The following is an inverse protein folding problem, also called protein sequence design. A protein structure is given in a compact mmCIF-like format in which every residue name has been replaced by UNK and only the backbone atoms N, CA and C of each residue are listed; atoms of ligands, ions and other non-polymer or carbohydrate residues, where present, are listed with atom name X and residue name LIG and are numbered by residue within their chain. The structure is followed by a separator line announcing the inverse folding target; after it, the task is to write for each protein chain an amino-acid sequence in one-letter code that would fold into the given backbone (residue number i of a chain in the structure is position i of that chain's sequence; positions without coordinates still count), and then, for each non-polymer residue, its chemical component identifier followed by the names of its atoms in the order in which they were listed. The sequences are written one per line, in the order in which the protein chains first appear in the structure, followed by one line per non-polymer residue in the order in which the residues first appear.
data_IF_315137975837
#
_entry.id   IF_315137975837
#
_cell.length_a   1.000
_cell.length_b   1.000
_cell.length_c   1.000
_cell.angle_alpha   90.00
_cell.angle_beta   90.00
_cell.angle_gamma   90.00
#
_symmetry.space_group_name_H-M   'P 1'
#
loop_
_entity.id
_entity.type
_entity.pdbx_description
1 polymer ?
#
# COMPACT_ATOMS: atom_id res chain seq x y z
N UNK A 1 21.40 15.30 -18.02
CA UNK A 1 20.36 15.57 -16.77
C UNK A 1 19.33 14.04 -17.41
N UNK A 2 19.10 13.45 -16.48
CA UNK A 2 18.29 12.20 -16.34
C UNK A 2 17.25 12.36 -16.45
N UNK A 3 16.58 11.44 -17.27
CA UNK A 3 15.68 11.61 -17.55
C UNK A 3 13.99 10.99 -16.43
N UNK A 4 13.02 12.52 -16.59
CA UNK A 4 12.06 11.99 -15.60
C UNK A 4 11.56 10.92 -15.10
N UNK A 5 11.04 10.27 -14.27
CA UNK A 5 10.23 9.10 -13.89
C UNK A 5 8.72 9.94 -14.03
N UNK A 6 8.15 8.94 -14.46
CA UNK A 6 6.78 9.88 -15.01
C UNK A 6 5.80 8.95 -13.44
N UNK A 7 5.70 9.58 -12.38
CA UNK A 7 4.74 9.01 -11.36
C UNK A 7 3.77 9.66 -11.29
N UNK A 8 2.38 8.62 -11.78
CA UNK A 8 0.81 8.42 -11.96
C UNK A 8 0.31 8.90 -9.91
N UNK A 9 -0.61 9.48 -9.99
CA UNK A 9 -1.28 9.57 -8.34
C UNK A 9 -2.52 9.89 -8.31
N UNK A 10 -3.75 8.68 -8.23
CA UNK A 10 -4.82 8.99 -8.31
C UNK A 10 -5.18 9.59 -7.07
N UNK A 11 -6.81 9.89 -7.06
CA UNK A 11 -7.41 10.81 -6.10
C UNK A 11 -6.63 12.40 -5.98
N UNK A 12 -5.91 12.64 -6.49
CA UNK A 12 -4.82 13.30 -6.54
C UNK A 12 -5.17 14.59 -5.78
N UNK A 13 -6.41 15.49 -5.86
CA UNK A 13 -6.56 16.14 -4.86
C UNK A 13 -7.47 15.95 -3.38
N UNK A 14 -7.20 14.80 -3.08
CA UNK A 14 -7.73 13.97 -1.73
C UNK A 14 -6.47 14.57 -0.77
N UNK A 15 -6.89 13.97 0.57
CA UNK A 15 -6.50 14.60 1.96
C UNK A 15 -5.02 13.69 2.25
N UNK A 16 -4.62 12.17 1.42
CA UNK A 16 -3.43 11.00 1.20
C UNK A 16 -2.68 12.09 0.51
N UNK A 17 -3.01 12.74 -1.19
CA UNK A 17 -2.47 13.06 -1.85
C UNK A 17 -1.89 14.62 -1.52
N UNK A 18 -2.40 15.12 -0.79
CA UNK A 18 -1.93 16.69 -0.51
C UNK A 18 -0.96 16.52 0.46
N UNK A 19 -0.64 15.38 1.19
CA UNK A 19 0.69 15.01 2.25
C UNK A 19 1.79 14.37 0.90
N UNK A 20 1.34 12.84 0.32
CA UNK A 20 2.03 12.46 -0.41
C UNK A 20 2.58 13.36 -1.95
N UNK A 21 2.04 14.22 -2.61
CA UNK A 21 2.44 14.89 -3.84
C UNK A 21 3.68 15.48 -3.30
N UNK A 22 4.05 17.04 -2.37
CA UNK A 22 5.13 17.34 -1.74
C UNK A 22 6.27 16.53 -1.61
N UNK A 23 6.19 15.40 -0.65
CA UNK A 23 6.99 14.35 -0.50
C UNK A 23 7.68 13.37 -1.58
N UNK A 24 7.12 13.28 -2.88
CA UNK A 24 7.37 12.83 -3.78
C UNK A 24 8.11 13.64 -4.70
N UNK A 25 7.42 15.29 -4.94
CA UNK A 25 8.07 16.12 -5.63
C UNK A 25 9.43 16.83 -4.65
N UNK A 26 9.64 16.38 -3.37
CA UNK A 26 10.86 16.69 -2.41
C UNK A 26 11.94 15.98 -2.84
N UNK A 27 12.13 15.12 -3.48
CA UNK A 27 12.72 13.31 -3.63
C UNK A 27 12.72 12.57 -2.88
N UNK A 28 11.64 12.58 -1.84
CA UNK A 28 11.19 11.59 -0.88
C UNK A 28 11.44 10.16 -1.40
N UNK A 29 10.97 10.12 -2.51
CA UNK A 29 10.72 8.47 -3.27
C UNK A 29 11.45 8.14 -3.59
N UNK A 30 12.29 8.95 -5.21
CA UNK A 30 13.50 8.31 -5.93
C UNK A 30 15.15 9.49 -5.21
N UNK A 31 15.28 9.95 -4.52
CA UNK A 31 15.89 10.72 -4.02
C UNK A 31 16.14 11.56 -4.85
N UNK A 32 16.94 13.22 -4.61
CA UNK A 32 17.14 14.25 -4.76
C UNK A 32 17.69 14.76 -6.14
N UNK A 33 18.38 13.65 -6.62
CA UNK A 33 19.07 13.97 -8.25
C UNK A 33 18.14 13.24 -8.94
N UNK A 34 17.08 12.39 -8.84
CA UNK A 34 15.90 11.78 -9.83
C UNK A 34 15.20 12.96 -10.31
N UNK A 35 15.02 13.46 -11.33
CA UNK A 35 13.75 13.94 -11.94
C UNK A 35 12.67 13.58 -11.55
N UNK A 36 11.26 14.02 -11.27
CA UNK A 36 9.63 13.38 -11.77
C UNK A 36 9.06 13.93 -12.48
N UNK A 37 7.89 13.72 -12.78
CA UNK A 37 7.29 14.26 -13.52
C UNK A 37 5.81 13.50 -13.21
N UNK A 38 5.14 14.49 -12.30
CA UNK A 38 3.70 14.27 -11.70
C UNK A 38 2.47 13.90 -12.50
N UNK A 39 1.96 13.23 -13.11
CA UNK A 39 0.80 12.60 -13.25
C UNK A 39 -0.24 12.50 -12.57
N UNK A 40 -2.06 13.18 -12.26
CA UNK A 40 -2.39 13.46 -11.41
C UNK A 40 -3.52 13.14 -11.86
N UNK A 41 -4.67 11.97 -11.77
CA UNK A 41 -5.51 11.82 -11.92
C UNK A 41 -6.92 12.24 -10.98
N UNK A 42 -8.19 12.81 -11.18
CA UNK A 42 -8.86 13.51 -10.65
C UNK A 42 -10.24 12.81 -11.03
N UNK A 43 -11.47 12.82 -10.55
CA UNK A 43 -12.87 12.88 -11.02
C UNK A 43 -13.11 14.74 -11.56
N UNK A 44 -13.94 14.69 -12.78
CA UNK A 44 -13.89 15.70 -13.42
C UNK A 44 -14.47 16.73 -12.63
N UNK A 45 -14.97 16.83 -11.49
CA UNK A 45 -15.48 17.67 -10.51
C UNK A 45 -14.59 18.30 -9.19
N UNK A 46 -13.78 17.37 -9.86
CA UNK A 46 -12.44 18.10 -8.33
C UNK A 46 -11.36 17.87 -9.12
N UNK A 47 -11.04 18.44 -10.44
CA UNK A 47 -10.04 19.25 -10.92
C UNK A 47 -9.85 20.64 -10.80
N UNK A 48 -11.02 21.14 -10.68
CA UNK A 48 -10.75 22.48 -9.93
C UNK A 48 -9.71 22.73 -8.62
N UNK A 49 -10.30 21.74 -8.07
CA UNK A 49 -9.22 21.68 -6.39
C UNK A 49 -7.77 21.33 -6.83
N UNK A 50 -7.36 20.33 -7.89
CA UNK A 50 -6.63 20.15 -8.26
C UNK A 50 -5.70 21.00 -8.94
N UNK A 51 -5.76 21.99 -9.58
CA UNK A 51 -5.37 22.85 -9.82
C UNK A 51 -4.48 24.23 -9.29
N UNK A 52 -5.44 23.96 -7.50
CA UNK A 52 -5.25 24.77 -6.59
C UNK A 52 -3.37 24.12 -6.30
N UNK A 53 -3.42 23.11 -6.18
CA UNK A 53 -2.42 21.78 -5.76
C UNK A 53 -1.31 21.81 -6.70
N UNK A 54 -1.63 22.01 -7.84
CA UNK A 54 -0.32 22.33 -8.74
C UNK A 54 -0.03 23.22 -8.53
N UNK A 55 -0.81 24.58 -8.30
CA UNK A 55 -0.41 26.04 -7.59
C UNK A 55 0.45 25.98 -6.31
N UNK A 56 0.40 25.22 -5.61
CA UNK A 56 0.96 24.77 -4.40
C UNK A 56 2.31 24.12 -4.69
N UNK A 57 2.24 23.23 -5.86
CA UNK A 57 3.52 22.52 -6.12
C UNK A 57 4.65 23.63 -7.00
N UNK A 58 4.05 24.17 -7.56
CA UNK A 58 4.89 25.44 -8.11
C UNK A 58 5.64 26.22 -7.18
N UNK A 59 4.96 26.31 -6.12
CA UNK A 59 5.18 27.83 -5.10
C UNK A 59 6.49 26.54 -4.26
N UNK A 60 6.54 26.06 -4.16
CA UNK A 60 7.76 24.91 -3.50
C UNK A 60 8.43 25.09 -4.42
N UNK A 61 9.34 25.28 -5.50
CA UNK A 61 10.41 25.35 -6.46
C UNK A 61 10.83 24.22 -5.80
N UNK A 62 9.74 23.07 -6.03
CA UNK A 62 10.94 21.53 -6.10
C UNK A 62 12.29 21.78 -7.35
N UNK A 63 13.05 21.35 -6.71
CA UNK A 63 14.33 21.40 -7.89
C UNK A 63 14.26 20.14 -8.94
N UNK A 64 13.46 19.17 -8.10
CA UNK A 64 13.15 17.77 -9.10
C UNK A 64 12.19 17.61 -9.59
N UNK A 65 11.13 18.66 -9.47
CA UNK A 65 9.81 18.51 -10.01
C UNK A 65 9.93 18.89 -11.02
N UNK A 66 9.99 18.03 -12.32
CA UNK A 66 10.11 18.63 -13.79
C UNK A 66 9.17 19.01 -14.70
N UNK A 67 7.89 18.25 -14.35
CA UNK A 67 6.40 18.81 -14.84
C UNK A 67 5.36 18.58 -13.87
N UNK A 68 4.56 18.91 -13.72
CA UNK A 68 2.78 17.85 -13.16
C UNK A 68 1.81 18.24 -14.73
N UNK A 69 1.18 17.19 -14.61
CA UNK A 69 -0.34 16.52 -16.32
C UNK A 69 -0.92 16.61 -15.00
N UNK A 70 -2.32 17.50 -14.78
CA UNK A 70 -3.41 16.59 -14.24
C UNK A 70 -4.38 16.36 -15.77
N UNK A 71 -5.24 15.61 -15.21
CA UNK A 71 -6.53 15.30 -15.72
C UNK A 71 -7.55 14.53 -15.59
N UNK A 72 -9.08 14.04 -16.20
CA UNK A 72 -10.15 13.25 -15.68
C UNK A 72 -10.15 11.97 -16.51
N UNK A 73 -8.73 11.53 -17.64
CA UNK A 73 -8.80 10.46 -18.37
C UNK A 73 -7.86 9.88 -18.30
N UNK A 74 -7.86 8.61 -17.17
CA UNK A 74 -6.42 7.55 -16.82
C UNK A 74 -5.91 7.17 -18.78
N UNK A 75 -6.23 7.15 -20.06
CA UNK A 75 -5.59 6.73 -20.65
C UNK A 75 -4.72 7.86 -20.81
N UNK A 76 -4.75 8.90 -20.82
CA UNK A 76 -4.16 10.38 -21.04
C UNK A 76 -3.02 10.63 -19.76
N UNK A 77 -3.60 10.37 -18.67
CA UNK A 77 -2.71 10.59 -17.09
C UNK A 77 -1.87 9.29 -17.25
N UNK A 78 -1.96 8.15 -17.56
CA UNK A 78 -1.26 7.20 -17.15
C UNK A 78 0.05 6.89 -18.50
N UNK A 79 -0.44 7.32 -19.56
CA UNK A 79 0.45 7.35 -20.75
C UNK A 79 1.97 7.84 -20.86
N UNK A 80 2.73 6.36 -20.76
CA UNK A 80 4.08 6.26 -20.21
C UNK A 80 4.95 6.21 -18.97
N UNK A 81 3.88 5.95 -18.06
CA UNK A 81 3.69 6.20 -16.72
C UNK A 81 4.44 5.15 -15.53
N UNK A 82 5.95 5.20 -15.26
CA UNK A 82 6.85 4.00 -14.55
C UNK A 82 6.43 3.99 -13.42
N UNK A 83 6.07 4.61 -12.76
CA UNK A 83 5.19 4.64 -11.46
C UNK A 83 3.63 4.45 -10.93
N UNK A 84 2.73 4.27 -10.43
CA UNK A 84 1.16 4.21 -10.55
C UNK A 84 1.07 3.71 -8.77
N UNK A 85 0.95 5.13 -7.90
CA UNK A 85 0.37 4.61 -7.04
C UNK A 85 -1.29 5.27 -6.84
N UNK A 86 -2.00 4.31 -7.12
CA UNK A 86 -4.20 4.30 -6.75
C UNK A 86 -4.22 4.57 -5.31
N UNK A 87 -4.14 5.66 -5.21
CA UNK A 87 -5.08 6.23 -4.25
C UNK A 87 -6.63 6.38 -3.61
N UNK A 88 -7.09 7.02 -4.92
CA UNK A 88 -8.61 7.23 -5.15
C UNK A 88 -9.53 6.03 -4.53
N UNK A 89 -10.01 5.98 -4.04
CA UNK A 89 -11.29 5.20 -3.87
C UNK A 89 -12.54 5.63 -3.02
N UNK A 90 -13.37 5.11 -3.51
CA UNK A 90 -14.89 5.70 -2.54
C UNK A 90 -14.67 5.09 -1.27
N UNK A 91 -14.97 6.06 -0.73
CA UNK A 91 -15.22 5.46 1.00
C UNK A 91 -16.21 5.30 0.81
N UNK A 92 -16.50 4.16 2.23
CA UNK A 92 -17.70 3.81 2.89
C UNK A 92 -18.44 4.80 3.38
N UNK A 93 -19.47 4.88 3.06
CA UNK A 93 -20.58 5.67 3.82
C UNK A 93 -21.54 4.97 4.53
N UNK A 94 -22.53 5.85 5.41
CA UNK A 94 -23.01 4.68 6.27
C UNK A 94 -24.46 4.33 5.38
N UNK A 95 -24.37 3.19 5.62
CA UNK A 95 -25.79 2.39 5.14
C UNK A 95 -25.22 1.67 4.06
N UNK A 96 -24.20 1.60 3.91
CA UNK A 96 -23.36 1.20 2.43
C UNK A 96 -23.27 -0.42 3.03
N UNK A 97 -23.93 -1.86 2.18
CA UNK A 97 -23.62 -2.42 2.52
C UNK A 97 -21.53 -2.96 1.79
N UNK A 98 -20.91 -4.19 1.95
CA UNK A 98 -20.03 -4.69 2.03
C UNK A 98 -19.84 -4.95 -0.10
N UNK A 99 -21.46 -5.79 -0.67
CA UNK A 99 -21.04 -5.63 -2.15
C UNK A 99 -21.10 -4.26 -2.67
N UNK A 100 -21.43 -3.53 -2.26
CA UNK A 100 -21.94 -2.03 -2.95
C UNK A 100 -20.50 -1.40 -2.87
N UNK A 101 -20.27 -1.40 -1.79
CA UNK A 101 -18.25 -0.55 -1.63
C UNK A 101 -17.84 -1.73 -2.50
N UNK A 102 -17.49 -2.75 -2.80
CA UNK A 102 -17.05 -3.75 -3.67
C UNK A 102 -16.79 -3.22 -4.88
N UNK A 103 -18.85 -3.02 -5.45
CA UNK A 103 -18.55 -2.81 -6.67
C UNK A 103 -18.17 -1.59 -7.18
N UNK A 104 -18.58 -0.14 -6.31
CA UNK A 104 -18.37 0.96 -6.80
C UNK A 104 -16.79 1.40 -7.08
N UNK A 105 -15.72 0.73 -6.34
CA UNK A 105 -14.83 0.92 -5.55
C UNK A 105 -13.85 -0.28 -7.35
N UNK A 106 -14.74 -1.31 -7.46
CA UNK A 106 -14.36 -2.34 -9.24
C UNK A 106 -14.57 -1.18 -10.36
N UNK A 107 -15.35 -0.73 -9.96
CA UNK A 107 -15.35 -0.11 -11.57
C UNK A 107 -14.12 1.05 -11.62
N UNK A 108 -13.57 1.74 -10.56
CA UNK A 108 -12.78 2.47 -10.89
C UNK A 108 -11.75 1.66 -11.12
N UNK A 109 -11.60 0.74 -10.43
CA UNK A 109 -10.30 -0.18 -10.81
C UNK A 109 -10.01 -0.69 -12.08
N UNK A 110 -11.17 -1.20 -11.99
CA UNK A 110 -11.28 -1.90 -13.56
C UNK A 110 -10.62 -1.00 -14.52
N UNK A 111 -11.67 0.27 -14.46
CA UNK A 111 -10.76 1.15 -15.55
C UNK A 111 -9.99 1.58 -15.68
N UNK A 112 -9.05 1.80 -14.65
CA UNK A 112 -7.63 2.04 -14.51
C UNK A 112 -6.56 1.04 -14.48
N UNK A 113 -6.88 -0.39 -14.59
CA UNK A 113 -6.32 -1.86 -14.58
C UNK A 113 -6.06 -1.65 -16.36
N UNK A 114 -7.29 -1.37 -17.22
CA UNK A 114 -7.40 -1.12 -18.36
C UNK A 114 -6.49 -0.13 -19.30
N UNK A 115 -6.50 0.94 -18.33
CA UNK A 115 -5.76 1.94 -18.67
C UNK A 115 -4.27 2.28 -18.92
N UNK A 116 -3.97 1.00 -18.18
CA UNK A 116 -2.79 0.88 -17.46
C UNK A 116 -1.92 0.03 -17.98
N UNK A 117 -2.80 -1.08 -18.98
CA UNK A 117 -2.64 -2.04 -19.66
C UNK A 117 -2.24 -1.42 -21.26
N UNK A 118 -2.90 -0.16 -21.45
CA UNK A 118 -2.90 0.03 -22.95
C UNK A 118 -1.69 1.20 -23.05
N UNK A 119 -1.20 2.03 -21.91
CA UNK A 119 -0.80 3.03 -22.50
C UNK A 119 0.77 2.94 -20.91
N UNK A 120 0.33 2.63 -19.58
CA UNK A 120 1.66 2.52 -19.11
C UNK A 120 3.31 2.05 -19.65
N UNK A 121 4.23 2.55 -19.18
CA UNK A 121 5.50 2.41 -19.88
C UNK A 121 5.97 0.90 -19.69
N UNK A 122 6.48 -0.23 -19.96
CA UNK A 122 7.02 -1.30 -20.28
C UNK A 122 7.66 -1.83 -18.91
N UNK A 123 8.08 -1.31 -18.11
CA UNK A 123 8.64 -1.14 -16.46
C UNK A 123 7.81 -0.67 -15.31
N UNK A 124 6.45 -0.65 -15.30
CA UNK A 124 5.51 0.49 -14.75
C UNK A 124 5.17 -0.71 -13.77
N UNK A 125 5.12 -0.13 -12.10
CA UNK A 125 4.91 -0.79 -10.74
C UNK A 125 3.80 0.00 -10.29
N UNK A 126 2.74 -0.78 -9.97
CA UNK A 126 1.36 -0.39 -9.50
C UNK A 126 1.38 -0.21 -7.93
N UNK A 127 1.28 0.66 -6.87
CA UNK A 127 0.96 0.18 -5.70
C UNK A 127 -0.72 0.67 -5.51
N UNK A 128 -1.35 -0.06 -4.82
CA UNK A 128 -2.43 -0.09 -4.92
C UNK A 128 -2.82 0.52 -3.14
N UNK A 129 -3.49 1.59 -2.52
CA UNK A 129 -3.48 2.29 -1.62
C UNK A 129 -4.90 2.76 -0.64
N UNK A 130 -6.10 2.63 -1.92
CA UNK A 130 -7.20 2.92 -1.89
C UNK A 130 -8.21 1.11 -1.64
N UNK A 131 -8.88 2.19 -0.32
CA UNK A 131 -9.62 0.94 -0.17
C UNK A 131 -11.03 0.42 -0.38
N UNK A 132 -11.02 -1.02 -0.11
CA UNK A 132 -10.01 -2.07 0.02
C UNK A 132 -9.11 -2.36 -0.65
N UNK A 133 -7.61 -2.24 0.03
CA UNK A 133 -6.34 -1.96 -0.84
C UNK A 133 -6.40 -3.29 -1.83
N UNK A 134 -6.03 -4.39 -0.84
CA UNK A 134 -5.79 -6.03 -1.44
C UNK A 134 -6.71 -6.23 -2.71
N UNK A 135 -8.18 -6.25 -2.60
CA UNK A 135 -9.30 -6.31 -3.55
C UNK A 135 -9.18 -5.29 -4.69
N UNK A 136 -8.62 -4.47 -4.84
CA UNK A 136 -8.54 -3.33 -5.23
C UNK A 136 -7.34 -4.21 -6.25
N UNK A 137 -6.45 -4.04 -6.09
CA UNK A 137 -5.12 -4.81 -6.53
C UNK A 137 -5.53 -5.65 -7.49
N UNK A 138 -6.27 -6.48 -6.84
CA UNK A 138 -6.46 -7.81 -7.54
C UNK A 138 -7.19 -7.41 -8.95
N UNK A 139 -8.29 -6.41 -8.21
CA UNK A 139 -9.50 -6.24 -9.78
C UNK A 139 -8.16 -5.36 -10.60
N UNK A 140 -7.59 -4.45 -10.33
CA UNK A 140 -6.45 -3.93 -11.44
C UNK A 140 -5.64 -4.73 -12.17
N UNK A 141 -5.08 -5.76 -11.28
CA UNK A 141 -4.01 -6.59 -11.83
C UNK A 141 -4.71 -7.59 -13.03
N UNK A 142 -6.22 -8.03 -12.65
CA UNK A 142 -6.80 -8.94 -13.53
C UNK A 142 -7.32 -8.26 -15.06
N UNK A 143 -7.50 -7.22 -14.71
CA UNK A 143 -7.74 -5.62 -15.59
C UNK A 143 -7.06 -5.71 -16.63
N UNK A 144 -5.28 -5.95 -16.61
CA UNK A 144 -3.91 -5.40 -17.20
C UNK A 144 -3.67 -6.89 -17.36
N UNK A 145 -3.99 -7.43 -18.42
CA UNK A 145 -3.83 -8.93 -18.70
C UNK A 145 -2.02 -8.82 -19.19
N UNK A 146 -1.44 -7.40 -19.90
CA UNK A 146 -0.06 -7.73 -20.56
C UNK A 146 0.76 -7.24 -19.47
N UNK A 147 0.26 -7.08 -18.57
CA UNK A 147 1.38 -6.50 -17.41
C UNK A 147 1.30 -7.57 -16.15
N UNK A 148 2.49 -8.27 -16.47
CA UNK A 148 3.20 -9.29 -15.33
C UNK A 148 2.57 -9.30 -13.94
N UNK A 149 2.24 -9.64 -13.16
CA UNK A 149 1.36 -9.90 -12.08
C UNK A 149 2.27 -9.49 -10.85
N UNK A 150 3.62 -9.37 -10.66
CA UNK A 150 4.19 -8.64 -9.87
C UNK A 150 4.58 -7.36 -9.92
N UNK A 151 3.86 -6.87 -10.66
CA UNK A 151 4.03 -5.37 -10.81
C UNK A 151 2.80 -4.58 -9.87
N UNK A 152 1.88 -5.65 -9.67
CA UNK A 152 0.91 -5.24 -9.14
C UNK A 152 1.21 -5.66 -7.07
N UNK A 153 1.02 -4.29 -6.34
CA UNK A 153 0.82 -4.14 -5.15
C UNK A 153 0.26 -4.00 -4.30
N UNK A 154 0.06 -4.02 -3.06
CA UNK A 154 -1.33 -3.14 -1.94
C UNK A 154 -0.64 -3.04 -0.99
N UNK A 155 -0.89 -1.39 0.03
CA UNK A 155 -0.38 -1.29 0.67
C UNK A 155 -0.78 -1.48 2.10
N UNK A 156 0.31 -2.60 2.91
CA UNK A 156 0.26 -2.89 4.34
C UNK A 156 1.75 -2.06 4.96
N UNK A 157 1.78 -1.38 4.44
CA UNK A 157 3.13 -0.46 5.06
C UNK A 157 2.41 0.49 6.16
N UNK A 158 1.66 1.15 6.16
CA UNK A 158 1.17 1.59 7.18
C UNK A 158 0.93 0.44 8.14
N UNK A 159 0.21 -0.11 8.29
CA UNK A 159 0.06 -1.06 9.40
C UNK A 159 1.47 -2.08 9.72
N UNK A 160 2.63 -1.79 9.31
CA UNK A 160 4.07 -2.25 9.13
C UNK A 160 4.57 -1.51 10.14
N UNK A 161 3.93 -0.17 10.25
CA UNK A 161 4.73 0.93 10.49
C UNK A 161 4.04 1.56 12.08
N UNK A 162 3.02 0.90 12.06
CA UNK A 162 1.76 0.77 13.21
C UNK A 162 2.43 -0.39 14.56
N UNK A 163 2.83 -1.57 14.03
CA UNK A 163 3.10 -2.26 14.47
C UNK A 163 4.42 -2.08 14.60
N UNK A 164 5.36 -1.41 14.27
CA UNK A 164 6.70 -1.45 14.59
C UNK A 164 6.55 0.10 15.53
N UNK A 165 5.81 0.82 15.23
CA UNK A 165 5.67 2.04 16.63
C UNK A 165 4.98 1.74 18.24
N UNK A 166 4.35 0.40 17.72
CA UNK A 166 3.40 0.22 18.96
C UNK A 166 4.61 -1.33 19.70
N UNK A 167 5.35 -1.51 18.88
CA UNK A 167 6.61 -2.53 19.88
C UNK A 167 7.40 -1.49 20.29
N UNK A 168 7.92 -0.73 19.71
CA UNK A 168 9.27 0.42 20.42
C UNK A 168 8.69 0.71 20.98
N UNK A 169 7.46 1.55 21.76
CA UNK A 169 6.79 1.98 22.71
C UNK A 169 6.75 0.99 23.99
N UNK A 170 6.36 0.09 23.63
CA UNK A 170 6.53 -1.05 24.65
C UNK A 170 7.53 -1.59 25.11
N UNK A 171 8.48 -1.57 24.65
CA UNK A 171 10.10 -2.13 25.26
C UNK A 171 11.09 -0.98 25.20
N UNK A 172 10.25 0.46 24.90
CA UNK A 172 11.22 1.79 25.87
C UNK A 172 12.35 1.96 24.49
N UNK A 173 12.58 1.72 22.90
CA UNK A 173 13.43 1.95 22.23
C UNK A 173 13.43 2.52 21.12
N UNK A 174 14.34 3.22 20.22
CA UNK A 174 13.85 3.96 19.20
C UNK A 174 13.43 2.75 18.12
N UNK A 175 12.42 3.32 16.96
CA UNK A 175 11.69 2.62 15.82
C UNK A 175 12.99 1.96 15.06
N UNK A 176 14.11 2.53 15.10
CA UNK A 176 15.49 1.84 13.95
C UNK A 176 15.82 0.79 14.48
N UNK A 177 15.62 0.46 15.67
CA UNK A 177 16.14 -0.85 16.83
C UNK A 177 15.36 -2.09 16.44
N UNK A 178 13.86 -1.58 15.61
CA UNK A 178 13.34 -2.84 15.09
C UNK A 178 13.29 -3.31 13.67
N UNK A 179 13.16 -4.74 13.82
CA UNK A 179 13.81 -5.45 12.15
C UNK A 179 12.61 -6.36 12.19
N UNK A 180 12.41 -6.70 10.90
CA UNK A 180 11.74 -7.95 10.50
C UNK A 180 9.98 -8.10 11.14
N UNK A 181 10.09 -7.20 11.34
CA UNK A 181 8.38 -6.96 11.53
C UNK A 181 7.59 -7.49 9.91
N UNK A 182 6.52 -8.14 10.74
CA UNK A 182 5.54 -8.84 9.96
C UNK A 182 3.90 -8.12 9.92
N UNK A 183 3.75 -7.90 8.66
CA UNK A 183 1.94 -8.18 8.52
C UNK A 183 1.31 -9.34 7.55
N UNK A 184 0.76 -10.18 7.86
CA UNK A 184 0.42 -11.23 7.08
C UNK A 184 -1.24 -11.00 7.21
N UNK A 185 -1.55 -11.55 5.34
CA UNK A 185 -3.02 -11.23 5.06
C UNK A 185 -3.59 -10.02 4.15
N UNK A 186 -4.92 -9.65 4.99
CA UNK A 186 -5.29 -8.20 4.56
C UNK A 186 -5.25 -6.91 5.25
N UNK A 187 -5.35 -6.03 4.48
CA UNK A 187 -5.32 -4.76 5.08
C UNK A 187 -6.90 -4.67 5.82
N UNK A 188 -7.23 -5.47 6.98
CA UNK A 188 -8.47 -5.01 7.75
C UNK A 188 -8.15 -5.53 9.00
N UNK A 189 -9.05 -5.68 9.21
CA UNK A 189 -9.55 -5.55 10.65
C UNK A 189 -9.01 -7.35 11.08
N UNK A 190 -8.63 -7.98 10.14
CA UNK A 190 -8.34 -9.57 9.63
C UNK A 190 -6.78 -9.64 10.18
N UNK A 191 -5.89 -8.35 9.83
CA UNK A 191 -4.42 -8.62 9.49
C UNK A 191 -3.70 -8.86 10.59
N UNK A 192 -2.77 -9.86 10.46
CA UNK A 192 -1.98 -10.17 11.51
C UNK A 192 -0.78 -9.58 11.50
N UNK A 193 -0.70 -8.69 12.36
CA UNK A 193 0.75 -8.38 13.00
C UNK A 193 1.64 -9.33 13.58
N UNK A 194 2.66 -9.75 12.87
CA UNK A 194 3.10 -11.06 13.81
C UNK A 194 4.71 -10.61 14.60
N UNK A 195 4.69 -10.70 15.80
CA UNK A 195 6.09 -10.38 16.88
C UNK A 195 6.80 -11.52 16.66
N UNK A 196 6.41 -12.94 16.56
CA UNK A 196 7.41 -14.17 16.85
C UNK A 196 8.66 -14.20 15.74
N UNK A 197 8.46 -13.01 14.65
CA UNK A 197 9.48 -13.39 13.73
C UNK A 197 10.82 -11.83 13.63
N UNK A 198 9.55 -10.83 14.62
CA UNK A 198 10.55 -8.99 14.56
C UNK A 198 11.39 -9.43 15.65
N UNK A 199 12.72 -8.89 15.50
CA UNK A 199 13.91 -8.47 16.40
C UNK A 199 13.77 -6.92 16.97
N UNK A 200 14.15 -6.75 17.90
CA UNK A 200 14.44 -5.66 18.72
C UNK A 200 15.75 -5.85 19.15
N UNK A 201 16.50 -4.87 18.72
CA UNK A 201 18.40 -5.07 18.83
C UNK A 201 18.64 -6.49 18.21
N UNK A 202 18.33 -7.59 17.76
CA UNK A 202 18.91 -8.30 17.69
C UNK A 202 18.42 -9.75 18.08
N UNK A 203 17.20 -9.53 19.39
CA UNK A 203 16.84 -10.16 20.06
C UNK A 203 15.38 -10.79 19.66
N UNK A 204 14.89 -11.39 19.55
CA UNK A 204 13.92 -12.14 19.52
C UNK A 204 12.38 -11.24 20.08
N UNK A 205 11.52 -10.62 19.54
CA UNK A 205 10.41 -9.36 19.66
C UNK A 205 9.35 -9.95 20.62
N UNK A 206 9.08 -11.14 20.37
CA UNK A 206 7.93 -12.10 21.19
C UNK A 206 8.79 -12.46 22.66
N UNK A 207 9.59 -12.79 22.44
CA UNK A 207 10.87 -13.56 23.77
C UNK A 207 11.11 -12.05 24.79
N UNK A 208 11.38 -11.24 23.75
CA UNK A 208 11.93 -9.94 24.75
C UNK A 208 10.59 -8.85 25.54
N UNK A 209 9.55 -9.16 24.65
CA UNK A 209 8.31 -8.87 25.35
C UNK A 209 7.79 -9.93 26.53
N UNK A 210 8.11 -10.95 26.64
CA UNK A 210 7.38 -12.14 27.34
C UNK A 210 6.24 -12.24 27.99
N UNK A 211 5.34 -11.44 26.84
CA UNK A 211 3.65 -10.89 27.80
C UNK A 211 2.98 -11.76 26.47
N UNK A 212 2.46 -12.94 26.60
CA UNK A 212 1.30 -13.22 25.17
C UNK A 212 -0.13 -12.77 25.37
N UNK A 213 -0.52 -12.34 26.45
CA UNK A 213 -1.95 -11.66 26.66
C UNK A 213 -1.80 -10.18 26.22
N UNK A 214 -0.80 -9.44 26.72
CA UNK A 214 -0.67 -8.14 25.62
C UNK A 214 -0.42 -8.30 24.26
N UNK A 215 0.21 -9.19 23.59
CA UNK A 215 0.29 -9.56 22.11
C UNK A 215 -1.48 -9.80 21.09
N UNK A 216 -1.95 -10.49 22.13
CA UNK A 216 -2.91 -11.07 21.69
C UNK A 216 -4.64 -9.98 21.81
N UNK A 217 -4.08 -9.22 23.15
CA UNK A 217 -4.84 -8.53 23.50
C UNK A 217 -5.39 -6.76 23.47
N UNK A 218 -4.06 -6.91 23.58
CA UNK A 218 -3.66 -5.51 22.99
C UNK A 218 -2.70 -5.12 21.40
N UNK A 219 -1.57 -5.42 21.71
CA UNK A 219 -0.58 -5.62 20.34
C UNK A 219 -1.51 -5.57 18.91
N UNK A 220 -1.96 -6.78 18.99
CA UNK A 220 -2.57 -7.26 17.47
C UNK A 220 -3.90 -6.68 17.34
N UNK A 221 -4.66 -5.91 18.65
CA UNK A 221 -6.17 -4.86 18.12
C UNK A 221 -5.72 -3.65 18.02
N UNK A 222 -4.97 -3.30 18.49
CA UNK A 222 -4.73 -2.04 18.52
C UNK A 222 -3.50 -1.50 16.92
N UNK A 223 -2.99 -2.21 16.10
CA UNK A 223 -2.60 -2.38 15.20
C UNK A 223 -3.72 -2.15 14.33
N UNK A 224 -4.70 -3.38 14.09
CA UNK A 224 -5.35 -3.50 12.79
C UNK A 224 -6.66 -2.41 13.40
N UNK A 225 -7.17 -1.83 14.90
CA UNK A 225 -7.65 -1.18 14.71
C UNK A 225 -7.22 0.57 14.79
N UNK A 226 -6.17 0.71 14.58
CA UNK A 226 -5.46 1.77 15.25
C UNK A 226 -6.26 3.28 13.97
N UNK A 227 -6.49 3.16 13.01
CA UNK A 227 -7.44 3.67 11.62
C UNK A 227 -8.67 4.17 12.19
N UNK A 228 -9.32 2.73 13.21
CA UNK A 228 -10.77 4.04 13.30
C UNK A 228 -10.99 4.43 14.63
N UNK A 229 -9.44 4.15 15.84
CA UNK A 229 -9.06 4.91 16.56
C UNK A 229 -8.29 6.19 15.92
N UNK A 230 -7.86 6.63 15.21
CA UNK A 230 -7.53 7.98 14.50
C UNK A 230 -8.77 8.39 14.12
N UNK A 231 -9.51 8.06 13.48
CA UNK A 231 -10.96 8.46 12.97
C UNK A 231 -11.82 9.51 14.53
N UNK A 232 -11.98 8.31 15.56
CA UNK A 232 -12.49 8.69 16.87
C UNK A 232 -12.43 9.76 17.40
N UNK A 233 -10.67 9.93 17.16
CA UNK A 233 -10.05 11.29 17.52
C UNK A 233 -9.75 12.55 16.68
N UNK A 234 -9.72 11.99 15.38
CA UNK A 234 -9.21 13.85 14.50
C UNK A 234 -10.52 13.68 13.98
N UNK A 235 -11.33 12.84 13.83
CA UNK A 235 -12.96 13.01 12.98
C UNK A 235 -12.39 12.95 11.09
N UNK A 236 -10.99 12.12 11.47
CA UNK A 236 -11.29 12.19 9.98
C UNK A 236 -9.73 10.76 9.65
N UNK A 237 -9.95 10.05 8.51
CA UNK A 237 -9.14 9.33 8.01
C UNK A 237 -7.88 9.58 8.47
N UNK A 238 -6.57 8.59 8.64
CA UNK A 238 -5.22 8.96 8.22
C UNK A 238 -4.72 9.59 7.27
N UNK A 239 -4.18 10.10 6.50
CA UNK A 239 -3.87 11.24 5.58
C UNK A 239 -2.24 11.20 5.75
N UNK A 240 -1.49 11.58 6.53
CA UNK A 240 -0.29 12.08 6.46
C UNK A 240 0.70 10.66 6.77
N UNK A 241 -0.45 9.73 7.71
CA UNK A 241 0.87 8.34 8.02
C UNK A 241 0.65 7.26 6.47
N UNK A 242 -0.44 7.51 6.09
CA UNK A 242 -0.81 6.75 5.00
C UNK A 242 -0.27 7.10 3.86
N UNK A 243 0.40 8.32 3.50
CA UNK A 243 1.39 9.17 2.36
C UNK A 243 2.46 8.59 2.46
N UNK A 244 3.10 8.92 3.98
CA UNK A 244 4.31 8.42 4.36
C UNK A 244 4.93 6.71 3.64
N UNK A 245 3.35 5.89 4.53
CA UNK A 245 3.78 4.63 4.08
C UNK A 245 3.72 4.33 2.92
N UNK A 246 3.24 4.88 1.72
CA UNK A 246 2.97 5.00 0.41
C UNK A 246 4.64 4.92 0.05
N UNK A 247 4.89 6.39 0.29
CA UNK A 247 6.22 6.62 -0.42
C UNK A 247 7.03 5.26 0.12
N UNK A 248 7.28 4.91 1.05
CA UNK A 248 8.05 4.48 2.08
C UNK A 248 7.86 2.86 1.17
N UNK A 249 6.63 2.42 0.60
CA UNK A 249 6.24 1.02 -0.05
C UNK A 249 7.22 1.08 -1.26
N UNK A 250 6.42 2.05 -2.09
CA UNK A 250 7.42 2.36 -3.27
C UNK A 250 8.91 2.55 -3.23
N UNK A 251 9.42 3.56 -2.84
CA UNK A 251 10.97 3.63 -2.45
C UNK A 251 11.14 2.76 -2.37
N UNK A 252 11.31 1.45 -1.48
CA UNK A 252 11.88 0.41 -0.71
C UNK A 252 11.65 -0.64 -2.26
N UNK A 253 10.17 -0.59 -2.62
CA UNK A 253 9.95 -1.77 -4.03
C UNK A 253 11.29 -0.90 -4.83
N UNK A 254 11.48 0.30 -5.54
CA UNK A 254 12.36 0.76 -6.60
C UNK A 254 13.92 0.70 -6.00
N UNK A 255 13.87 1.56 -4.72
CA UNK A 255 15.48 1.50 -4.43
C UNK A 255 16.12 0.13 -3.74
N UNK A 256 15.09 -1.11 -2.97
CA UNK A 256 15.72 -2.01 -2.22
C UNK A 256 15.27 -1.99 -0.73
N UNK A 257 15.24 -3.06 -0.17
CA UNK A 257 14.62 -2.93 1.01
C UNK A 257 16.03 -3.04 1.99
N UNK A 258 16.02 -3.00 3.25
CA UNK A 258 17.07 -2.87 3.93
C UNK A 258 17.88 -4.18 4.16
N UNK A 259 18.88 -3.82 4.37
CA UNK A 259 20.16 -5.07 4.75
C UNK A 259 19.65 -5.72 5.87
N UNK A 260 19.91 -7.11 6.01
CA UNK A 260 19.41 -7.98 7.36
C UNK A 260 17.65 -7.73 7.97
N UNK A 261 17.32 -7.33 7.08
CA UNK A 261 15.79 -6.89 7.42
C UNK A 261 14.77 -7.56 6.22
N UNK A 262 13.32 -7.23 6.47
CA UNK A 262 12.40 -7.55 5.48
C UNK A 262 11.32 -6.39 5.46
N UNK A 263 10.61 -6.06 4.70
CA UNK A 263 9.08 -5.63 4.74
C UNK A 263 7.75 -6.03 4.83
N UNK A 264 7.00 -5.40 4.85
CA UNK A 264 5.32 -5.82 4.70
C UNK A 264 5.06 -5.43 3.68
N UNK A 265 4.57 -6.33 2.29
CA UNK A 265 4.02 -5.89 1.11
C UNK A 265 2.98 -7.07 0.53
N UNK A 266 1.72 -6.38 0.53
CA UNK A 266 0.67 -6.90 0.15
C UNK A 266 0.65 -7.27 -1.64
N UNK A 267 1.55 -8.54 -1.89
CA UNK A 267 1.87 -9.33 -3.89
C UNK A 267 0.70 -9.90 -3.64
N UNK A 268 0.84 -10.47 -5.21
CA UNK A 268 0.43 -11.86 -5.87
C UNK A 268 0.39 -12.80 -5.30
N UNK A 269 0.16 -13.98 -4.52
CA UNK A 269 0.44 -15.19 -3.89
C UNK A 269 0.72 -15.99 -4.76
N UNK A 270 2.23 -16.73 -4.51
CA UNK A 270 2.81 -17.71 -4.94
C UNK A 270 2.61 -19.05 -4.61
N UNK A 271 1.52 -19.45 -3.59
CA UNK A 271 1.78 -20.45 -2.73
C UNK A 271 2.29 -20.62 -1.37
N UNK A 272 2.89 -19.58 -1.09
CA UNK A 272 4.09 -19.75 -0.05
C UNK A 272 3.08 -19.96 1.53
N UNK A 273 3.69 -20.23 2.40
CA UNK A 273 2.74 -20.38 3.40
C UNK A 273 1.44 -20.79 3.05
N UNK A 274 1.08 -21.58 2.52
CA UNK A 274 0.31 -22.16 2.15
C UNK A 274 -1.35 -21.20 1.96
N UNK A 275 -0.83 -20.22 1.36
CA UNK A 275 -1.67 -18.93 0.65
C UNK A 275 -1.58 -19.32 -0.40
N UNK A 276 -3.30 -19.62 -0.87
CA UNK A 276 -3.65 -19.35 -2.56
C UNK A 276 -3.21 -18.49 -3.11
N UNK A 277 -2.80 -19.18 -4.16
CA UNK A 277 -2.64 -18.35 -5.85
C UNK A 277 -3.88 -17.45 -5.52
N UNK A 278 -4.12 -16.55 -6.49
CA UNK A 278 -5.32 -15.80 -7.15
C UNK A 278 -5.60 -15.16 -6.22
N UNK A 279 -5.05 -14.43 -5.17
CA UNK A 279 -5.35 -13.47 -4.22
C UNK A 279 -4.28 -12.45 -3.86
N UNK A 280 -4.05 -11.41 -3.30
CA UNK A 280 -2.83 -10.68 -3.44
C UNK A 280 -3.02 -10.28 -1.88
N UNK A 281 -2.31 -10.70 -1.24
CA UNK A 281 -2.09 -10.95 0.63
C UNK A 281 -0.82 -10.73 1.01
N UNK A 282 -0.42 -9.94 2.08
CA UNK A 282 0.38 -9.29 2.79
C UNK A 282 1.63 -10.55 3.12
N UNK A 283 3.09 -10.67 2.78
CA UNK A 283 3.85 -11.38 3.25
C UNK A 283 4.98 -10.38 3.81
N UNK A 284 6.23 -11.26 4.39
CA UNK A 284 7.50 -10.57 4.74
C UNK A 284 8.24 -10.99 3.47
N UNK A 285 8.89 -9.61 2.72
CA UNK A 285 9.12 -9.68 0.87
C UNK A 285 10.86 -8.49 1.61
N UNK A 286 11.94 -9.00 0.59
CA UNK A 286 13.13 -8.09 0.61
C UNK A 286 12.97 -7.81 -0.92
N UNK A 287 13.50 -6.82 -1.21
CA UNK A 287 13.62 -5.82 -2.38
C UNK A 287 14.89 -5.52 -3.40
N UNK A 288 15.31 -5.94 -4.28
CA UNK A 288 16.10 -5.68 -4.91
C UNK A 288 16.25 -5.23 -6.39
N UNK A 289 16.72 -4.57 -6.77
CA UNK A 289 16.85 -3.78 -8.23
C UNK A 289 15.14 -4.06 -9.07
N UNK A 290 14.01 -3.24 -7.76
CA UNK A 290 13.07 -3.18 -8.59
C UNK A 290 12.09 -4.38 -7.74
N UNK A 291 12.56 -5.39 -7.98
CA UNK A 291 11.84 -7.17 -8.02
C UNK A 291 11.88 -7.03 -5.88
N UNK A 292 10.63 -7.51 -6.14
CA UNK A 292 10.10 -8.13 -4.69
C UNK A 292 10.43 -10.00 -4.21
N UNK A 293 10.98 -10.05 -3.24
CA UNK A 293 10.95 -12.16 -3.38
C UNK A 293 10.51 -12.08 -1.20
N UNK A 294 9.19 -13.16 -1.92
CA UNK A 294 8.42 -13.25 -0.35
C UNK A 294 9.97 -13.93 0.21
N UNK A 295 9.95 -13.85 1.62
CA UNK A 295 11.19 -14.35 2.65
C UNK A 295 10.27 -15.60 3.10
N UNK A 296 11.20 -16.85 2.49
CA UNK A 296 10.87 -17.96 2.58
C UNK A 296 11.53 -18.80 4.23
N UNK A 297 11.06 -19.86 4.51
CA UNK A 297 11.61 -20.67 5.66
C UNK A 297 10.94 -20.00 6.88
N UNK A 298 10.07 -19.15 7.47
CA UNK A 298 9.53 -18.64 8.72
C UNK A 298 8.48 -19.95 9.06
N UNK A 299 9.14 -20.66 10.53
CA UNK A 299 7.99 -21.14 11.19
C UNK A 299 6.87 -20.90 11.74
N UNK A 300 5.94 -21.33 11.38
CA UNK A 300 4.51 -20.09 11.61
C UNK A 300 3.72 -21.90 12.67
N UNK A 301 3.60 -21.01 13.61
CA UNK A 301 2.77 -21.56 15.00
C UNK A 301 1.14 -22.05 14.65
N UNK A 302 0.67 -22.25 15.49
CA UNK A 302 -0.07 -22.75 15.58
C UNK A 302 -1.38 -21.40 15.95
N UNK A 303 -0.88 -20.53 16.82
CA UNK A 303 -1.33 -19.71 16.59
C UNK A 303 -1.36 -18.35 15.73
N UNK A 304 -0.16 -17.88 15.11
CA UNK A 304 -0.14 -17.29 13.42
C UNK A 304 -0.70 -18.01 12.52
N UNK A 305 -0.37 -19.55 12.34
CA UNK A 305 -1.61 -20.18 11.44
C UNK A 305 -3.00 -19.85 11.41
N UNK A 306 -3.22 -20.26 12.31
CA UNK A 306 -5.26 -19.28 12.60
C UNK A 306 -5.24 -18.36 12.37
N UNK A 307 -4.50 -17.15 12.56
CA UNK A 307 -4.56 -15.62 12.01
C UNK A 307 -4.19 -15.40 11.06
N UNK A 308 -3.74 -15.81 10.42
CA UNK A 308 -3.31 -16.00 8.70
C UNK A 308 -4.50 -16.70 8.11
N UNK A 309 -4.50 -17.92 8.20
CA UNK A 309 -5.79 -18.53 7.49
C UNK A 309 -6.84 -17.49 7.64
N UNK A 310 -7.33 -17.29 9.00
CA UNK A 310 -8.70 -16.01 8.74
C UNK A 310 -8.44 -15.15 7.63
N UNK A 311 -7.31 -13.91 7.80
CA UNK A 311 -7.44 -12.99 7.04
C UNK A 311 -7.26 -13.43 5.84
N UNK A 312 -6.63 -14.59 5.51
CA UNK A 312 -7.00 -15.17 3.84
C UNK A 312 -7.93 -15.64 3.25
N UNK A 313 -9.11 -16.17 4.04
CA UNK A 313 -10.23 -16.71 4.19
C UNK A 313 -11.10 -15.56 3.98
N UNK A 314 -10.97 -14.41 4.38
CA UNK A 314 -11.25 -13.25 3.93
C UNK A 314 -11.26 -12.78 2.55
N UNK A 315 -9.93 -12.45 1.91
CA UNK A 315 -9.29 -12.74 1.09
C UNK A 315 -9.86 -13.25 -0.29
N UNK A 316 -10.33 -14.82 -0.10
CA UNK A 316 -10.94 -15.24 -0.37
C UNK A 316 -12.21 -14.54 -0.55
N UNK A 317 -13.03 -14.68 -0.07
CA UNK A 317 -14.50 -14.51 0.12
C UNK A 317 -14.37 -13.04 -0.82
N UNK A 318 -13.68 -11.99 -0.81
CA UNK A 318 -13.23 -10.60 -1.16
C UNK A 318 -13.51 -11.05 -3.31
N UNK A 319 -12.16 -11.69 -3.33
CA UNK A 319 -12.01 -12.83 -4.86
C UNK A 319 -13.25 -13.02 -5.03
N UNK A 320 -13.90 -14.17 -4.44
CA UNK A 320 -14.98 -14.25 -5.35
C UNK A 320 -16.28 -13.66 -5.39
N UNK A 321 -16.42 -12.43 -4.36
CA UNK A 321 -17.43 -11.39 -4.58
C UNK A 321 -16.99 -10.94 -5.59
N UNK A 322 -16.45 -10.38 -6.09
CA UNK A 322 -15.47 -9.68 -7.28
C UNK A 322 -15.53 -10.19 -8.42
N UNK A 323 -15.56 -11.49 -8.39
CA UNK A 323 -15.84 -12.19 -9.53
C UNK A 323 -16.91 -12.86 -10.12
N UNK A 324 -17.92 -12.98 -9.19
CA UNK A 324 -19.76 -12.65 -9.15
C UNK A 324 -20.09 -11.05 -9.92
N UNK A 325 -19.22 -10.29 -9.32
CA UNK A 325 -19.77 -8.74 -9.84
C UNK A 325 -19.16 -8.42 -11.30
N UNK A 326 -18.64 -9.62 -12.00
CA UNK A 326 -17.94 -9.36 -13.40
C UNK A 326 -16.91 -8.92 -12.99
N UNK A 327 -15.67 -8.23 -12.20
CA UNK A 327 -15.27 -7.47 -12.18
C UNK A 327 -13.57 -7.68 -12.21
N UNK A 328 -13.47 -9.12 -12.55
CA UNK A 328 -12.28 -10.21 -12.43
C UNK A 328 -12.81 -11.29 -13.28
#
# INVERSE_FOLDING_TARGET
VSTPVKVAVTGAAGQICYSLLFRIASGALLGPDQPVELRLLEITPALKALEGVVMELDDCAFPNLAKVEIGDDPNKVFDGVNLAMLVGARPRTAGMERGDLLSANGAIFTAQGKALNSVAAADIKVLVTGNPANTNALIAMKNAPDIPNERFNALTRLDHNRAIGQLAARVGVPVTEIKKMTIWGNHSATQYPDLFHAEVNGQNAAELVNDQAWIENEFIPTVAKRGAAIIAARGSSSAASAANATVEHMRDWVQGSPAGSWLSMAVPSDGSYGVPEGIISSFPVTTQNGAWTIVQGLEIDDFSRGRIDASVAELQDEAAAVTELGLI
#
